data_IF_536565977259
#
_entry.id   IF_536565977259
#
_cell.length_a   1.000
_cell.length_b   1.000
_cell.length_c   1.000
_cell.angle_alpha   90.00
_cell.angle_beta   90.00
_cell.angle_gamma   90.00
#
_symmetry.space_group_name_H-M   'P 1'
#
loop_
_entity.id
_entity.type
_entity.pdbx_description
1 polymer ?
#
# COMPACT_ATOMS: atom_id res chain seq x y z
N UNK A 1 -7.11 16.02 68.70
CA UNK A 1 -6.00 15.81 67.72
C UNK A 1 -5.31 17.19 67.11
N UNK A 2 -5.77 18.19 66.91
CA UNK A 2 -4.52 19.58 66.49
C UNK A 2 -3.35 19.71 67.86
N UNK A 3 -3.77 19.31 68.85
CA UNK A 3 -3.20 19.84 70.26
C UNK A 3 -2.05 18.66 70.64
N UNK A 4 -2.76 17.37 70.14
CA UNK A 4 -1.43 16.50 70.04
C UNK A 4 -0.35 16.33 68.72
N UNK A 5 -0.94 16.53 67.42
CA UNK A 5 -0.34 17.09 66.44
C UNK A 5 0.97 18.16 66.69
N UNK A 6 0.23 19.14 67.06
CA UNK A 6 1.42 20.20 67.65
C UNK A 6 2.05 20.04 68.95
N UNK A 7 1.79 19.36 69.83
CA UNK A 7 2.90 18.37 70.84
C UNK A 7 3.87 17.68 69.90
N UNK A 8 3.79 17.02 69.61
CA UNK A 8 4.39 15.60 68.63
C UNK A 8 5.49 16.19 67.57
N UNK A 9 5.36 17.60 67.34
CA UNK A 9 5.92 18.43 66.31
C UNK A 9 6.96 19.76 66.87
N UNK A 10 6.23 20.22 68.31
CA UNK A 10 7.05 20.79 68.94
C UNK A 10 8.82 20.01 69.33
N UNK A 11 7.41 18.68 70.10
CA UNK A 11 9.27 17.44 70.60
C UNK A 11 9.85 17.07 69.47
N UNK A 12 9.38 16.69 68.37
CA UNK A 12 10.38 16.63 66.72
C UNK A 12 11.48 17.34 67.32
N UNK A 13 10.94 18.63 66.58
CA UNK A 13 11.73 20.14 66.77
C UNK A 13 12.89 20.24 67.92
N UNK A 14 12.47 20.30 68.91
CA UNK A 14 12.96 19.93 69.96
C UNK A 14 14.56 19.24 69.87
N UNK A 15 14.18 18.20 69.77
CA UNK A 15 14.91 16.88 69.70
C UNK A 15 16.06 17.01 68.58
N UNK A 16 15.57 17.85 67.18
CA UNK A 16 16.78 17.96 66.15
C UNK A 16 17.20 19.22 66.28
N UNK A 17 17.05 20.39 67.26
CA UNK A 17 17.71 21.38 67.63
C UNK A 17 18.54 21.09 68.42
N UNK A 18 18.69 20.20 69.83
CA UNK A 18 19.21 20.26 70.94
C UNK A 18 20.35 19.33 70.01
N UNK A 19 20.25 18.45 69.23
CA UNK A 19 21.59 17.69 68.41
C UNK A 19 22.33 18.58 67.86
N UNK A 20 21.45 19.33 66.88
CA UNK A 20 22.64 20.04 65.85
C UNK A 20 22.88 21.46 66.47
N UNK A 21 22.92 22.07 68.30
CA UNK A 21 23.51 22.99 68.51
C UNK A 21 22.18 24.08 68.17
N UNK A 22 21.42 24.20 67.10
CA UNK A 22 20.63 25.58 67.03
C UNK A 22 20.19 25.84 67.64
N UNK A 23 19.95 27.25 68.35
CA UNK A 23 19.17 28.10 69.31
C UNK A 23 17.29 28.03 68.84
N UNK A 24 16.99 26.80 69.72
CA UNK A 24 15.36 26.80 69.48
C UNK A 24 14.63 28.31 69.79
N UNK A 25 13.61 28.67 68.79
CA UNK A 25 13.29 29.88 69.17
C UNK A 25 11.59 29.78 70.06
N UNK A 26 12.29 30.55 71.00
CA UNK A 26 11.53 30.71 72.45
C UNK A 26 10.29 31.48 72.02
N UNK A 27 10.01 32.00 70.68
CA UNK A 27 8.65 32.17 70.00
C UNK A 27 7.73 30.99 69.71
N UNK A 28 8.09 29.93 69.75
CA UNK A 28 7.53 28.53 69.30
C UNK A 28 6.33 28.51 70.58
N UNK A 29 6.84 28.70 72.08
CA UNK A 29 6.02 28.44 72.99
C UNK A 29 5.70 29.41 73.55
N UNK A 30 5.36 30.55 72.82
CA UNK A 30 4.76 31.94 73.28
C UNK A 30 3.39 31.68 72.54
N UNK A 31 2.19 32.06 73.93
CA UNK A 31 1.11 32.23 73.07
C UNK A 31 0.79 33.61 72.56
N UNK A 32 0.34 33.25 71.41
CA UNK A 32 -0.01 34.92 70.80
C UNK A 32 -0.53 36.13 71.37
N UNK A 33 0.33 37.25 71.81
CA UNK A 33 -0.10 38.44 72.89
C UNK A 33 -1.74 38.96 72.43
N UNK A 34 -1.83 38.55 70.36
CA UNK A 34 -2.67 39.33 69.60
C UNK A 34 -2.87 38.43 68.67
N UNK A 35 -3.92 37.48 68.92
CA UNK A 35 -4.85 36.99 68.21
C UNK A 35 -4.88 37.09 66.62
N UNK A 36 -5.51 38.54 66.53
CA UNK A 36 -5.89 39.42 65.38
C UNK A 36 -4.51 39.20 64.36
N UNK A 37 -3.40 39.24 64.86
CA UNK A 37 -2.35 39.57 64.37
C UNK A 37 -1.44 38.11 64.21
N UNK A 38 -1.65 37.18 64.83
CA UNK A 38 -1.42 35.66 64.46
C UNK A 38 -2.06 35.17 63.11
N UNK A 39 -3.86 35.27 63.67
CA UNK A 39 -4.49 35.16 62.13
C UNK A 39 -4.30 35.71 60.78
N UNK A 40 -4.03 36.91 61.01
CA UNK A 40 -3.42 38.20 59.96
C UNK A 40 -2.38 37.30 58.83
N UNK A 41 -0.96 37.10 60.17
CA UNK A 41 0.18 36.56 59.78
C UNK A 41 -0.25 34.80 58.77
N UNK A 42 -0.86 34.12 59.27
CA UNK A 42 -1.74 32.57 59.24
C UNK A 42 -2.51 32.74 57.84
N UNK A 43 -3.01 33.84 57.48
CA UNK A 43 -4.15 33.72 56.33
C UNK A 43 -2.98 34.49 54.87
N UNK A 44 -2.09 35.30 55.38
CA UNK A 44 -1.01 35.36 54.39
C UNK A 44 -0.33 34.35 53.98
N UNK A 45 0.66 33.76 55.08
CA UNK A 45 1.29 32.52 54.95
C UNK A 45 0.53 31.90 54.14
N UNK A 46 -0.47 31.31 54.51
CA UNK A 46 -1.30 30.40 53.77
C UNK A 46 -2.05 30.87 52.23
N UNK A 47 -2.33 32.31 52.41
CA UNK A 47 -1.97 32.53 50.61
C UNK A 47 -1.39 32.77 50.17
N UNK A 48 -0.20 32.98 50.28
CA UNK A 48 1.00 32.55 49.67
C UNK A 48 1.52 31.23 49.30
N UNK A 49 1.39 30.46 50.24
CA UNK A 49 1.60 28.88 49.75
C UNK A 49 0.71 28.31 48.88
N UNK A 50 -0.71 28.64 48.85
CA UNK A 50 -1.42 28.16 48.22
C UNK A 50 -1.76 29.03 46.33
N UNK A 51 -1.08 29.91 46.38
CA UNK A 51 -0.69 30.84 44.96
C UNK A 51 0.68 30.12 44.76
N UNK A 52 1.45 29.45 45.48
CA UNK A 52 2.59 28.59 44.93
C UNK A 52 2.09 27.90 44.59
N UNK A 53 1.48 26.78 45.43
CA UNK A 53 1.17 24.90 44.88
C UNK A 53 -0.15 25.62 43.75
N UNK A 54 -0.91 26.18 43.48
CA UNK A 54 -1.85 26.23 42.42
C UNK A 54 -0.48 26.65 40.93
N UNK A 55 0.47 27.38 41.23
CA UNK A 55 0.99 27.78 39.86
C UNK A 55 2.09 26.49 39.65
N UNK A 56 2.68 25.66 40.82
CA UNK A 56 3.29 24.46 40.33
C UNK A 56 2.16 23.54 39.91
N UNK A 57 1.21 23.61 40.37
CA UNK A 57 0.22 22.33 40.21
C UNK A 57 -0.11 22.31 38.24
N UNK A 58 -0.15 24.07 37.68
CA UNK A 58 -0.33 24.11 36.28
C UNK A 58 0.66 23.97 35.90
N UNK A 59 1.92 23.90 36.37
CA UNK A 59 3.13 23.51 35.40
C UNK A 59 3.52 22.66 35.60
N UNK A 60 2.94 21.26 36.57
CA UNK A 60 2.68 19.71 36.53
C UNK A 60 1.93 19.36 35.31
N UNK A 61 1.00 19.93 35.22
CA UNK A 61 -0.28 19.48 33.96
C UNK A 61 0.71 19.99 32.71
N UNK A 62 0.96 21.07 32.55
CA UNK A 62 1.74 21.22 31.46
C UNK A 62 2.73 20.20 30.82
N UNK A 63 3.53 20.40 32.31
CA UNK A 63 4.38 18.77 31.86
C UNK A 63 3.69 17.58 31.01
N UNK A 64 2.82 17.24 32.07
CA UNK A 64 2.06 15.88 32.12
C UNK A 64 1.04 16.06 29.97
N UNK A 65 1.00 17.28 29.83
CA UNK A 65 0.52 16.90 28.49
C UNK A 65 1.56 17.15 27.61
N UNK A 66 2.35 17.91 27.81
CA UNK A 66 3.48 17.38 26.33
C UNK A 66 4.11 16.17 26.41
N UNK A 67 4.44 15.84 27.99
CA UNK A 67 4.84 14.01 27.87
C UNK A 67 4.25 13.73 27.03
N UNK A 68 2.55 13.36 27.18
CA UNK A 68 1.83 12.64 26.57
C UNK A 68 1.61 13.15 25.30
N UNK A 69 1.55 14.19 24.77
CA UNK A 69 1.91 14.74 23.31
C UNK A 69 3.28 13.75 22.73
N UNK A 70 4.68 13.87 23.06
CA UNK A 70 5.84 13.38 22.97
C UNK A 70 5.29 11.51 22.58
N UNK A 71 4.99 11.32 23.41
CA UNK A 71 4.42 9.77 23.47
C UNK A 71 3.35 9.27 22.53
N UNK A 72 2.96 10.15 21.99
CA UNK A 72 2.09 10.18 20.67
C UNK A 72 2.70 9.96 19.26
N UNK A 73 3.40 10.73 19.67
CA UNK A 73 4.66 11.41 18.50
C UNK A 73 5.21 10.06 18.20
N UNK A 74 5.45 9.92 19.03
CA UNK A 74 6.89 8.31 19.19
C UNK A 74 6.48 7.48 18.83
N UNK A 75 4.98 6.90 18.97
CA UNK A 75 4.23 5.62 18.59
C UNK A 75 4.12 5.76 16.98
N UNK A 76 3.67 7.31 16.57
CA UNK A 76 3.43 7.32 15.75
C UNK A 76 4.50 7.37 14.53
N UNK A 77 5.86 7.86 14.78
CA UNK A 77 6.88 7.52 14.31
C UNK A 77 7.67 5.84 14.08
N UNK A 78 7.46 5.54 15.38
CA UNK A 78 7.28 3.85 15.18
C UNK A 78 6.45 3.01 14.30
N UNK A 79 5.27 3.21 14.30
CA UNK A 79 4.61 2.78 13.29
C UNK A 79 4.72 3.31 11.74
N UNK A 80 5.36 4.23 11.78
CA UNK A 80 5.63 4.80 9.97
C UNK A 80 6.91 4.24 9.94
N UNK A 81 8.15 4.19 10.71
CA UNK A 81 9.35 3.18 10.59
C UNK A 81 8.88 1.92 10.25
N UNK A 82 7.72 0.92 10.72
CA UNK A 82 7.83 -0.33 10.66
C UNK A 82 7.02 -0.16 9.35
N UNK A 83 6.09 0.63 9.03
CA UNK A 83 5.60 0.27 7.51
C UNK A 83 6.71 0.66 6.25
N UNK A 84 7.82 1.62 7.13
CA UNK A 84 8.77 1.88 5.98
C UNK A 84 9.46 0.75 5.36
N UNK A 85 10.00 -0.24 6.83
CA UNK A 85 10.40 -1.39 6.89
C UNK A 85 9.77 -2.54 6.27
N UNK A 86 8.59 -2.61 6.12
CA UNK A 86 7.75 -3.85 5.57
C UNK A 86 7.85 -3.45 3.80
N UNK A 87 8.13 -1.82 3.60
CA UNK A 87 8.17 -2.12 2.02
C UNK A 87 9.42 -2.24 1.44
N UNK A 88 10.62 -1.89 1.83
CA UNK A 88 11.87 -1.74 2.09
C UNK A 88 12.09 -3.59 1.89
N UNK A 89 11.73 -4.23 3.03
CA UNK A 89 11.46 -5.78 2.82
C UNK A 89 11.13 -6.81 1.56
N UNK A 90 9.36 -5.84 1.16
CA UNK A 90 9.16 -5.93 -0.07
C UNK A 90 9.72 -5.96 -1.54
N UNK A 91 10.40 -4.69 -1.59
CA UNK A 91 11.11 -4.51 -2.40
C UNK A 91 12.41 -4.91 -3.07
N UNK A 92 13.57 -5.81 -1.55
CA UNK A 92 14.00 -6.59 -1.38
C UNK A 92 13.64 -8.00 -2.07
N UNK A 93 12.66 -8.20 -1.43
CA UNK A 93 12.44 -9.81 -2.17
C UNK A 93 11.91 -9.53 -3.72
N UNK A 94 11.48 -8.42 -3.99
CA UNK A 94 11.04 -8.20 -5.78
C UNK A 94 11.69 -7.96 -6.25
N UNK A 95 13.35 -7.92 -6.04
CA UNK A 95 14.33 -7.45 -6.61
C UNK A 95 14.98 -8.39 -7.14
N UNK A 96 14.93 -9.66 -5.69
CA UNK A 96 16.07 -10.87 -5.59
C UNK A 96 15.07 -11.92 -6.41
N UNK A 97 13.98 -12.45 -6.92
CA UNK A 97 13.10 -12.78 -7.46
C UNK A 97 13.14 -12.17 -9.13
N UNK A 98 13.27 -10.81 -9.37
CA UNK A 98 13.48 -10.32 -10.40
C UNK A 98 15.27 -10.72 -11.38
N UNK A 99 16.08 -10.89 -10.17
CA UNK A 99 17.34 -11.09 -10.29
C UNK A 99 17.59 -12.61 -10.89
N UNK A 100 16.26 -13.39 -10.15
CA UNK A 100 16.74 -15.02 -10.27
C UNK A 100 15.74 -15.00 -11.59
N UNK A 101 14.64 -14.05 -12.01
CA UNK A 101 14.22 -14.52 -13.91
C UNK A 101 14.73 -14.07 -14.33
N UNK A 102 15.85 -13.22 -14.61
CA UNK A 102 16.55 -12.43 -15.35
C UNK A 102 17.71 -13.73 -15.48
N UNK A 103 18.47 -14.46 -14.59
CA UNK A 103 19.62 -15.02 -14.02
C UNK A 103 19.02 -16.06 -15.43
N UNK A 104 18.38 -16.71 -14.92
CA UNK A 104 17.14 -17.69 -15.66
C UNK A 104 17.27 -17.73 -17.22
N UNK A 105 16.48 -16.74 -17.72
CA UNK A 105 15.92 -16.28 -18.76
C UNK A 105 17.48 -16.08 -19.90
N UNK A 106 18.42 -15.27 -19.48
CA UNK A 106 19.84 -15.18 -19.69
C UNK A 106 20.11 -17.16 -20.21
N UNK A 107 20.87 -17.37 -19.20
CA UNK A 107 20.58 -19.11 -19.28
C UNK A 107 20.37 -19.68 -20.29
N UNK A 108 18.72 -19.57 -20.46
CA UNK A 108 18.19 -20.22 -21.16
C UNK A 108 18.22 -19.98 -22.53
N UNK A 109 18.51 -18.45 -22.98
CA UNK A 109 19.28 -17.90 -24.23
C UNK A 109 20.56 -18.34 -24.53
N UNK A 110 21.53 -18.71 -23.63
CA UNK A 110 22.65 -19.21 -23.70
C UNK A 110 22.70 -20.58 -24.15
N UNK A 111 21.46 -20.90 -23.16
CA UNK A 111 21.59 -22.51 -23.92
C UNK A 111 20.90 -23.42 -25.18
N UNK A 112 20.20 -22.22 -25.58
CA UNK A 112 19.67 -22.49 -26.77
C UNK A 112 20.18 -21.66 -28.16
N UNK A 113 21.00 -20.80 -27.52
CA UNK A 113 22.71 -20.35 -28.46
C UNK A 113 23.22 -21.28 -29.10
N UNK A 114 23.97 -21.90 -28.03
CA UNK A 114 24.54 -23.07 -27.69
C UNK A 114 24.22 -24.31 -28.78
N UNK A 115 22.75 -24.55 -28.42
CA UNK A 115 21.93 -25.71 -29.38
C UNK A 115 22.57 -25.57 -30.78
N UNK A 116 21.83 -23.85 -30.85
CA UNK A 116 21.55 -23.69 -32.62
C UNK A 116 23.00 -23.56 -33.48
N UNK A 117 24.51 -23.38 -32.65
CA UNK A 117 26.04 -23.52 -32.83
C UNK A 117 25.90 -25.20 -33.07
N UNK A 118 25.46 -25.91 -32.26
CA UNK A 118 25.71 -26.93 -32.52
C UNK A 118 25.04 -27.66 -33.46
N UNK A 119 23.88 -27.37 -34.12
CA UNK A 119 23.11 -27.94 -35.00
C UNK A 119 24.14 -27.01 -36.49
N UNK A 120 24.71 -25.67 -35.87
CA UNK A 120 24.66 -25.34 -37.87
C UNK A 120 26.25 -25.85 -37.93
N UNK A 121 26.77 -26.04 -36.85
CA UNK A 121 28.20 -27.34 -37.14
C UNK A 121 28.35 -28.25 -37.42
N UNK A 122 27.13 -29.37 -37.06
CA UNK A 122 26.94 -30.45 -37.64
C UNK A 122 26.46 -30.49 -39.11
N UNK A 123 25.67 -29.42 -39.28
CA UNK A 123 25.51 -28.83 -40.67
C UNK A 123 26.41 -27.65 -41.92
N UNK A 124 27.54 -27.75 -41.09
CA UNK A 124 28.28 -27.34 -41.94
C UNK A 124 29.24 -27.87 -42.80
N UNK A 125 29.29 -29.28 -43.46
CA UNK A 125 28.91 -30.14 -44.68
C UNK A 125 28.70 -30.02 -45.67
N UNK A 126 27.02 -29.99 -45.04
CA UNK A 126 25.99 -29.78 -46.07
C UNK A 126 26.23 -28.44 -46.52
N UNK A 127 26.03 -27.41 -45.70
CA UNK A 127 26.31 -26.01 -46.38
C UNK A 127 27.38 -26.23 -47.32
N UNK A 128 28.80 -26.31 -47.04
CA UNK A 128 29.46 -27.10 -48.17
C UNK A 128 29.11 -27.38 -49.34
N UNK A 129 28.47 -28.25 -49.24
CA UNK A 129 27.83 -28.49 -50.70
C UNK A 129 27.30 -28.01 -51.28
N UNK A 130 25.90 -27.69 -50.32
CA UNK A 130 25.75 -26.22 -51.29
C UNK A 130 25.34 -24.55 -51.99
N UNK A 131 27.11 -24.64 -50.76
CA UNK A 131 28.02 -23.37 -51.07
C UNK A 131 28.53 -23.49 -52.72
N UNK A 132 29.10 -25.45 -52.86
CA UNK A 132 29.67 -25.44 -54.08
C UNK A 132 29.09 -25.80 -55.54
N UNK A 133 27.49 -25.72 -54.72
CA UNK A 133 26.46 -26.28 -55.82
C UNK A 133 26.03 -24.80 -56.83
N UNK A 134 26.22 -23.85 -55.58
CA UNK A 134 25.83 -22.67 -55.58
C UNK A 134 27.26 -21.79 -57.06
N UNK A 135 28.09 -21.96 -56.45
CA UNK A 135 29.80 -21.64 -56.79
C UNK A 135 29.81 -22.28 -58.60
N UNK A 136 28.69 -22.96 -58.95
CA UNK A 136 28.74 -23.78 -60.31
C UNK A 136 29.60 -24.84 -60.33
N UNK A 137 29.72 -25.55 -59.65
CA UNK A 137 30.46 -27.11 -59.46
C UNK A 137 29.37 -28.13 -59.41
N UNK A 138 28.40 -28.49 -60.60
CA UNK A 138 27.14 -28.31 -60.89
C UNK A 138 27.07 -30.04 -60.90
N UNK A 139 28.60 -30.53 -61.73
CA UNK A 139 28.60 -31.69 -61.83
C UNK A 139 29.48 -32.88 -61.46
N UNK A 140 29.99 -32.21 -60.38
CA UNK A 140 30.97 -33.45 -59.47
C UNK A 140 30.35 -33.92 -58.40
N UNK A 141 28.84 -34.03 -57.93
CA UNK A 141 28.22 -34.54 -57.04
C UNK A 141 26.99 -35.50 -57.90
N UNK A 142 26.48 -36.25 -57.64
CA UNK A 142 25.15 -36.91 -58.16
C UNK A 142 24.88 -37.17 -56.68
N UNK A 143 23.35 -36.98 -56.46
CA UNK A 143 22.98 -36.68 -55.37
C UNK A 143 21.71 -38.16 -55.92
N UNK A 144 22.63 -39.21 -55.64
CA UNK A 144 22.59 -40.56 -55.44
C UNK A 144 21.29 -40.70 -54.24
N UNK A 145 20.01 -40.79 -54.01
CA UNK A 145 19.11 -41.30 -52.93
C UNK A 145 19.06 -42.56 -52.38
N UNK A 146 20.15 -43.33 -52.91
CA UNK A 146 20.01 -44.83 -52.48
C UNK A 146 20.20 -45.16 -51.08
N UNK A 147 21.15 -44.49 -50.19
CA UNK A 147 20.72 -44.57 -49.13
C UNK A 147 20.16 -43.99 -47.94
N UNK A 148 18.81 -43.57 -48.77
CA UNK A 148 18.57 -42.39 -47.60
C UNK A 148 16.95 -42.80 -47.79
N UNK A 149 16.31 -43.87 -46.57
CA UNK A 149 14.89 -44.25 -46.51
C UNK A 149 14.05 -43.28 -45.81
N UNK A 150 13.36 -42.75 -46.51
CA UNK A 150 12.13 -41.72 -46.72
C UNK A 150 11.54 -42.59 -45.92
N UNK A 151 10.76 -43.00 -44.87
CA UNK A 151 9.56 -42.76 -44.19
C UNK A 151 8.48 -41.57 -43.81
N UNK A 152 7.14 -41.90 -44.55
CA UNK A 152 6.38 -40.68 -44.69
C UNK A 152 5.34 -41.04 -43.81
N UNK A 153 5.16 -39.98 -42.42
CA UNK A 153 4.21 -40.94 -41.50
C UNK A 153 2.73 -41.17 -41.90
N UNK A 154 2.56 -41.94 -41.59
CA UNK A 154 1.06 -42.89 -42.18
C UNK A 154 -0.12 -41.87 -41.98
N UNK A 155 -0.40 -40.72 -40.95
CA UNK A 155 -1.28 -39.82 -40.94
C UNK A 155 -0.90 -38.85 -42.02
N UNK A 156 0.25 -38.90 -42.79
CA UNK A 156 0.62 -37.69 -43.77
C UNK A 156 0.31 -38.43 -44.96
N UNK A 157 0.28 -39.76 -45.16
CA UNK A 157 -0.14 -40.92 -45.98
C UNK A 157 -1.69 -40.77 -46.65
N UNK A 158 -2.08 -41.21 -45.41
CA UNK A 158 -3.85 -41.21 -45.63
C UNK A 158 -4.14 -39.63 -46.26
N UNK A 159 -3.81 -38.33 -45.20
CA UNK A 159 -4.39 -37.10 -45.18
C UNK A 159 -3.69 -36.69 -47.55
N UNK A 160 -2.67 -37.55 -47.41
CA UNK A 160 -2.16 -37.05 -48.87
C UNK A 160 -2.90 -37.91 -50.05
N UNK A 161 -2.96 -38.86 -49.64
CA UNK A 161 -3.64 -40.26 -50.57
C UNK A 161 -5.06 -39.56 -50.79
N UNK A 162 -5.96 -38.83 -49.92
CA UNK A 162 -7.37 -38.32 -49.85
C UNK A 162 -7.50 -36.90 -50.73
N UNK A 163 -6.00 -36.42 -51.18
CA UNK A 163 -5.52 -34.90 -52.05
C UNK A 163 -4.82 -35.18 -53.20
N UNK A 164 -3.91 -36.42 -53.16
CA UNK A 164 -3.92 -36.78 -54.49
C UNK A 164 -4.39 -37.03 -55.88
N UNK A 165 -6.16 -36.60 -55.73
CA UNK A 165 -6.29 -37.01 -56.35
C UNK A 165 -6.43 -35.40 -56.98
N UNK A 166 -5.91 -34.09 -56.80
CA UNK A 166 -6.33 -33.12 -56.86
C UNK A 166 -4.94 -32.65 -56.91
N UNK A 167 -3.68 -32.72 -56.22
CA UNK A 167 -2.26 -32.71 -56.08
C UNK A 167 -1.72 -34.06 -57.09
N UNK A 168 -1.18 -33.41 -58.32
CA UNK A 168 -0.54 -34.33 -59.44
C UNK A 168 0.51 -34.52 -58.99
N UNK A 169 1.06 -35.25 -57.65
CA UNK A 169 2.30 -35.29 -56.80
C UNK A 169 2.31 -37.06 -57.40
N UNK A 170 3.14 -37.19 -58.01
CA UNK A 170 3.97 -38.80 -58.72
C UNK A 170 4.37 -39.49 -57.60
N UNK A 171 4.60 -40.67 -57.63
CA UNK A 171 5.53 -41.70 -56.60
C UNK A 171 7.55 -40.63 -56.60
N UNK A 172 7.44 -41.29 -54.90
CA UNK A 172 8.47 -40.45 -54.59
C UNK A 172 9.53 -41.79 -55.18
N UNK A 173 9.66 -42.68 -55.28
CA UNK A 173 10.53 -43.51 -56.14
C UNK A 173 10.06 -44.17 -57.59
N UNK A 174 10.96 -43.53 -58.37
CA UNK A 174 10.66 -43.86 -59.88
C UNK A 174 11.87 -44.80 -60.51
N UNK A 175 11.61 -45.70 -60.98
CA UNK A 175 12.83 -46.83 -61.22
C UNK A 175 13.60 -47.22 -60.18
N UNK A 176 13.02 -47.42 -58.78
CA UNK A 176 14.09 -47.76 -57.67
C UNK A 176 14.97 -46.69 -57.12
N UNK A 177 14.87 -45.33 -58.04
CA UNK A 177 16.03 -44.22 -57.30
C UNK A 177 14.97 -43.42 -56.96
N UNK A 178 15.35 -42.13 -55.64
CA UNK A 178 14.38 -41.75 -55.08
C UNK A 178 14.04 -39.91 -56.13
N UNK A 179 13.09 -39.61 -56.48
CA UNK A 179 12.76 -38.66 -56.82
C UNK A 179 12.66 -37.50 -56.02
N UNK A 180 13.58 -36.69 -56.03
CA UNK A 180 13.87 -35.69 -55.67
C UNK A 180 12.99 -34.41 -55.40
N UNK A 181 12.24 -34.41 -56.70
CA UNK A 181 11.34 -33.36 -57.23
C UNK A 181 10.21 -33.05 -56.36
N UNK A 182 9.65 -34.79 -56.62
CA UNK A 182 8.45 -35.38 -56.20
C UNK A 182 8.51 -35.28 -54.43
N UNK A 183 9.47 -35.32 -53.90
CA UNK A 183 10.20 -35.50 -52.35
C UNK A 183 9.95 -34.21 -52.54
N UNK A 184 10.14 -32.89 -52.65
CA UNK A 184 10.06 -31.40 -52.08
C UNK A 184 8.71 -31.02 -52.41
N UNK A 185 7.76 -31.24 -53.58
CA UNK A 185 6.58 -31.09 -53.42
C UNK A 185 5.97 -31.56 -52.38
N UNK A 186 5.73 -33.26 -52.13
CA UNK A 186 5.19 -33.40 -51.05
C UNK A 186 5.55 -32.50 -49.92
N UNK A 187 6.65 -32.26 -49.26
CA UNK A 187 7.30 -31.58 -48.16
C UNK A 187 6.86 -30.34 -48.24
N UNK A 188 6.09 -29.87 -49.32
CA UNK A 188 5.82 -28.43 -49.53
C UNK A 188 4.23 -28.33 -49.39
N UNK A 189 3.09 -29.45 -49.77
CA UNK A 189 2.51 -29.76 -49.45
C UNK A 189 2.03 -29.85 -47.67
N UNK A 190 2.74 -30.83 -47.26
CA UNK A 190 2.62 -31.20 -45.91
C UNK A 190 2.43 -30.05 -45.29
N UNK A 191 3.62 -28.94 -45.21
CA UNK A 191 3.73 -27.36 -45.07
C UNK A 191 2.66 -26.86 -45.23
N UNK A 192 2.19 -26.65 -45.76
CA UNK A 192 1.14 -26.30 -46.65
C UNK A 192 -0.23 -26.63 -45.90
N UNK A 193 -0.32 -27.89 -45.56
CA UNK A 193 -1.34 -28.74 -44.26
C UNK A 193 -0.92 -28.03 -42.93
N UNK A 194 -0.27 -28.34 -42.40
CA UNK A 194 0.32 -27.92 -41.04
C UNK A 194 -0.40 -26.15 -40.74
N UNK A 195 0.23 -25.28 -41.77
CA UNK A 195 0.03 -24.09 -41.11
C UNK A 195 -1.59 -23.49 -41.42
N UNK A 196 -2.12 -24.48 -42.06
CA UNK A 196 -3.73 -24.19 -42.42
C UNK A 196 -4.27 -24.91 -40.82
N UNK A 197 -3.52 -26.00 -40.72
CA UNK A 197 -4.87 -26.90 -39.13
C UNK A 197 -3.59 -25.69 -38.36
N UNK A 198 -2.85 -24.89 -38.15
CA UNK A 198 -2.27 -23.99 -37.73
C UNK A 198 -2.75 -22.80 -37.28
N UNK A 199 -3.19 -22.23 -37.71
CA UNK A 199 -4.26 -21.26 -38.06
C UNK A 199 -5.66 -21.17 -38.14
N UNK A 200 -6.17 -22.72 -37.76
CA UNK A 200 -7.57 -22.56 -37.79
C UNK A 200 -7.59 -23.08 -36.10
N UNK A 201 -6.73 -23.89 -35.20
CA UNK A 201 -6.57 -23.69 -33.47
C UNK A 201 -6.22 -22.42 -33.31
N UNK A 202 -5.41 -21.98 -33.76
CA UNK A 202 -5.26 -20.28 -33.42
C UNK A 202 -6.27 -19.55 -33.18
N UNK A 203 -6.97 -19.56 -34.46
CA UNK A 203 -8.43 -18.50 -34.69
C UNK A 203 -9.63 -19.17 -33.31
N UNK A 204 -9.65 -20.54 -33.15
CA UNK A 204 -10.99 -21.29 -32.09
C UNK A 204 -10.16 -20.76 -30.80
N UNK A 205 -9.04 -20.69 -30.25
CA UNK A 205 -8.14 -20.50 -29.14
C UNK A 205 -8.66 -19.01 -29.10
N UNK A 206 -8.14 -17.63 -29.87
CA UNK A 206 -8.32 -16.54 -29.94
C UNK A 206 -9.48 -16.28 -29.75
N UNK A 207 -10.68 -16.65 -30.18
CA UNK A 207 -12.66 -16.56 -30.03
C UNK A 207 -12.57 -17.27 -28.75
N UNK A 208 -12.67 -18.11 -28.12
CA UNK A 208 -12.62 -18.71 -26.92
C UNK A 208 -12.24 -17.75 -25.53
N UNK A 209 -11.37 -16.97 -25.79
CA UNK A 209 -10.57 -16.14 -25.46
C UNK A 209 -11.75 -14.73 -25.12
N UNK A 210 -11.49 -14.25 -26.65
CA UNK A 210 -12.12 -12.99 -26.51
C UNK A 210 -13.78 -12.87 -26.07
N UNK A 211 -14.90 -14.31 -26.02
CA UNK A 211 -15.73 -13.92 -25.23
C UNK A 211 -15.86 -14.42 -24.07
N UNK A 212 -14.88 -14.93 -23.62
CA UNK A 212 -15.34 -15.18 -22.49
C UNK A 212 -14.18 -13.95 -21.29
N UNK A 213 -13.16 -12.86 -22.24
CA UNK A 213 -12.92 -11.32 -21.63
C UNK A 213 -14.54 -10.43 -21.82
N UNK A 214 -14.93 -10.70 -22.77
CA UNK A 214 -16.15 -9.50 -23.26
C UNK A 214 -17.28 -10.28 -21.69
N UNK A 215 -17.65 -11.37 -21.46
CA UNK A 215 -18.47 -11.87 -20.23
C UNK A 215 -17.90 -11.79 -18.91
N UNK A 216 -16.59 -11.40 -19.05
CA UNK A 216 -15.62 -10.73 -17.92
C UNK A 216 -16.07 -9.41 -17.83
N UNK A 217 -15.89 -8.37 -18.94
CA UNK A 217 -15.98 -7.15 -18.97
C UNK A 217 -17.57 -6.85 -18.55
N UNK A 218 -18.45 -7.57 -19.13
CA UNK A 218 -19.86 -7.07 -18.90
C UNK A 218 -20.20 -7.18 -17.29
N UNK A 219 -20.09 -8.70 -16.43
CA UNK A 219 -20.16 -8.81 -15.28
C UNK A 219 -19.33 -7.45 -14.17
N UNK A 220 -17.89 -7.37 -14.84
CA UNK A 220 -17.44 -6.23 -13.97
C UNK A 220 -18.56 -4.65 -14.17
N UNK A 221 -18.62 -4.45 -15.25
CA UNK A 221 -19.51 -3.22 -15.26
C UNK A 221 -20.63 -3.30 -14.64
N UNK A 222 -21.49 -4.57 -14.77
CA UNK A 222 -23.07 -4.15 -13.72
C UNK A 222 -22.17 -4.31 -12.30
N UNK A 223 -21.51 -4.78 -11.80
CA UNK A 223 -20.80 -4.62 -10.38
C UNK A 223 -20.44 -3.21 -9.83
N UNK A 224 -19.79 -2.31 -11.02
CA UNK A 224 -19.28 -1.45 -11.14
C UNK A 224 -20.57 -0.12 -11.12
N UNK A 225 -21.59 -0.17 -11.78
CA UNK A 225 -22.88 0.39 -12.14
C UNK A 225 -23.24 0.13 -10.67
N UNK A 226 -23.50 -0.69 -9.84
CA UNK A 226 -23.93 -1.17 -8.61
C UNK A 226 -23.41 -0.37 -7.44
N UNK A 227 -21.89 -0.50 -7.16
CA UNK A 227 -21.10 0.19 -6.69
C UNK A 227 -21.86 2.00 -6.49
N UNK A 228 -21.21 2.30 -7.80
CA UNK A 228 -21.69 3.97 -8.03
C UNK A 228 -23.07 4.01 -7.74
N UNK A 229 -23.90 3.01 -7.67
CA UNK A 229 -25.60 3.35 -7.21
C UNK A 229 -25.36 3.71 -5.33
N UNK A 230 -24.83 2.35 -5.02
CA UNK A 230 -24.57 2.38 -3.19
C UNK A 230 -23.92 3.85 -3.02
N UNK A 231 -22.23 3.96 -3.85
CA UNK A 231 -22.34 5.46 -3.49
C UNK A 231 -23.06 6.54 -3.28
N UNK A 232 -23.99 6.54 -4.08
CA UNK A 232 -25.03 7.76 -4.42
C UNK A 232 -26.24 7.93 -3.36
N UNK A 233 -26.69 6.35 -2.82
CA UNK A 233 -27.30 6.52 -1.69
C UNK A 233 -26.64 6.55 -0.52
N UNK A 234 -25.32 6.44 -0.20
CA UNK A 234 -24.37 6.87 1.44
C UNK A 234 -24.33 7.90 1.22
N UNK A 235 -23.96 8.86 0.37
CA UNK A 235 -23.61 9.96 -0.08
C UNK A 235 -25.10 10.91 0.10
N UNK A 236 -25.94 10.91 -0.33
CA UNK A 236 -27.20 11.63 -0.80
C UNK A 236 -28.03 11.35 0.22
N UNK A 237 -28.56 10.06 0.98
CA UNK A 237 -29.28 9.86 1.38
C UNK A 237 -28.68 9.19 3.31
N UNK A 238 -28.00 8.65 3.27
CA UNK A 238 -27.69 7.72 4.68
C UNK A 238 -27.30 9.16 5.64
N UNK A 239 -25.94 9.60 4.67
CA UNK A 239 -25.43 11.01 5.16
C UNK A 239 -25.95 12.13 5.61
N UNK A 240 -27.11 12.45 4.60
CA UNK A 240 -28.07 13.57 4.97
C UNK A 240 -29.07 13.17 6.04
N UNK A 241 -29.04 12.17 6.27
CA UNK A 241 -30.42 11.79 7.49
C UNK A 241 -29.63 11.80 8.86
N UNK A 242 -27.98 11.05 8.56
CA UNK A 242 -26.65 11.08 10.18
C UNK A 242 -27.26 12.60 10.26
N UNK A 243 -26.60 13.10 9.66
CA UNK A 243 -26.08 14.84 9.91
C UNK A 243 -27.73 15.24 10.49
N UNK A 244 -28.64 15.58 9.78
CA UNK A 244 -29.91 15.85 10.21
C UNK A 244 -30.47 15.34 11.81
N UNK A 245 -29.47 13.87 12.07
CA UNK A 245 -30.50 13.91 13.40
C UNK A 245 -29.19 13.90 13.93
N UNK A 246 -27.74 14.08 13.78
CA UNK A 246 -27.04 14.92 14.86
C UNK A 246 -27.49 16.20 15.07
N UNK A 247 -27.89 16.90 14.21
CA UNK A 247 -28.15 18.64 14.12
C UNK A 247 -29.55 18.62 15.23
N UNK A 248 -30.84 17.63 15.01
CA UNK A 248 -31.51 17.31 15.75
C UNK A 248 -31.29 16.80 17.45
N UNK A 249 -30.10 16.05 17.70
CA UNK A 249 -29.78 16.03 19.30
C UNK A 249 -28.82 16.63 19.45
N UNK A 250 -28.13 17.77 19.16
CA UNK A 250 -27.47 19.05 18.66
C UNK A 250 -28.36 19.98 19.86
N UNK A 251 -29.39 20.47 19.04
CA UNK A 251 -30.75 21.28 19.80
C UNK A 251 -31.34 20.90 20.21
N UNK A 252 -31.68 19.52 20.77
CA UNK A 252 -32.05 18.74 22.06
C UNK A 252 -31.57 18.83 23.14
N UNK A 253 -30.16 18.96 23.30
CA UNK A 253 -28.94 19.16 24.06
C UNK A 253 -28.55 20.58 24.54
N UNK A 254 -28.48 21.31 23.71
CA UNK A 254 -28.98 22.66 23.37
C UNK A 254 -29.88 23.30 24.11
N UNK A 255 -31.34 22.86 24.40
CA UNK A 255 -32.59 22.69 24.56
C UNK A 255 -32.14 22.79 26.36
N UNK A 256 -31.85 21.36 26.57
CA UNK A 256 -31.24 21.06 27.78
C UNK A 256 -30.83 21.84 28.56
N UNK A 257 -29.52 22.32 28.19
CA UNK A 257 -28.03 23.21 28.56
C UNK A 257 -29.20 24.59 29.06
N UNK A 258 -29.84 25.37 28.13
CA UNK A 258 -30.90 26.68 28.36
C UNK A 258 -31.59 25.98 29.79
N UNK A 259 -32.16 24.66 29.35
CA UNK A 259 -33.60 24.98 30.93
C UNK A 259 -32.57 24.51 32.09
N UNK A 260 -31.43 24.04 32.18
CA UNK A 260 -30.64 23.57 33.73
C UNK A 260 -29.80 24.93 33.91
N UNK A 261 -29.24 25.70 33.12
CA UNK A 261 -28.59 27.23 33.04
C UNK A 261 -28.41 28.58 32.86
N UNK A 262 -29.80 28.47 32.02
CA UNK A 262 -30.55 29.76 31.53
C UNK A 262 -29.51 30.12 30.22
N UNK A 263 -28.31 29.48 30.14
CA UNK A 263 -27.51 29.91 28.39
C UNK A 263 -27.17 28.51 28.35
N UNK A 264 -26.98 28.37 27.03
CA UNK A 264 -26.29 27.69 25.86
C UNK A 264 -25.07 27.85 25.81
N UNK A 265 -23.55 26.71 26.41
CA UNK A 265 -22.38 26.06 27.17
C UNK A 265 -21.47 26.80 25.89
N UNK A 266 -22.12 26.97 24.72
CA UNK A 266 -21.49 27.23 23.54
C UNK A 266 -21.10 28.71 23.02
N UNK A 267 -22.16 29.41 23.70
CA UNK A 267 -22.29 30.82 23.26
C UNK A 267 -20.69 31.72 24.06
N UNK A 268 -20.15 31.05 25.14
CA UNK A 268 -19.37 31.49 25.63
C UNK A 268 -17.71 31.24 25.07
N UNK A 269 -17.96 30.74 24.14
CA UNK A 269 -16.71 30.06 23.62
C UNK A 269 -16.60 30.96 22.28
N UNK A 270 -17.22 31.85 21.12
CA UNK A 270 -17.21 32.55 20.05
C UNK A 270 -16.56 33.44 20.61
N UNK A 271 -16.40 34.39 21.57
CA UNK A 271 -15.69 35.70 21.45
C UNK A 271 -14.12 35.65 21.67
N UNK A 272 -13.46 34.65 21.93
CA UNK A 272 -12.33 34.71 22.14
C UNK A 272 -11.60 34.84 20.61
N UNK A 273 -11.21 35.71 19.64
CA UNK A 273 -10.34 36.06 18.79
C UNK A 273 -8.98 36.19 19.31
N UNK A 274 -8.09 35.88 19.77
CA UNK A 274 -6.83 36.92 20.57
C UNK A 274 -6.12 37.27 19.65
N UNK A 275 -6.41 38.14 18.62
CA UNK A 275 -5.77 38.64 17.45
C UNK A 275 -6.59 40.05 17.33
N UNK A 276 -7.16 40.90 18.27
CA UNK A 276 -7.72 41.96 17.99
C UNK A 276 -7.19 42.83 19.08
N UNK A 277 -6.58 42.41 19.79
CA UNK A 277 -6.11 43.26 21.15
C UNK A 277 -4.83 44.37 20.91
N UNK A 278 -4.74 44.52 19.83
CA UNK A 278 -3.72 44.97 18.98
C UNK A 278 -3.56 46.81 18.65
N UNK A 279 -5.13 46.84 18.14
CA UNK A 279 -5.46 48.40 17.64
C UNK A 279 -6.27 49.48 18.55
N UNK A 280 -5.93 50.63 18.87
CA UNK A 280 -6.88 50.87 19.43
C UNK A 280 -8.30 51.63 18.46
N UNK A 281 -9.50 51.14 18.96
CA UNK A 281 -10.82 51.08 18.68
C UNK A 281 -11.34 52.87 17.85
N UNK A 282 -11.41 52.65 16.51
CA UNK A 282 -12.45 53.44 15.64
C UNK A 282 -13.40 53.10 15.37
N UNK A 283 -14.42 53.47 15.65
CA UNK A 283 -15.71 53.96 14.25
C UNK A 283 -16.53 52.59 14.46
N UNK A 284 -17.72 53.12 14.97
CA UNK A 284 -19.15 52.11 14.88
C UNK A 284 -19.45 51.88 13.27
N UNK A 285 -20.23 50.85 12.85
CA UNK A 285 -21.18 50.76 11.88
C UNK A 285 -21.58 49.41 12.07
N UNK A 286 -22.81 49.81 12.54
CA UNK A 286 -23.99 48.73 12.95
C UNK A 286 -24.53 48.11 11.58
N UNK A 287 -24.82 46.86 11.70
CA UNK A 287 -26.34 46.39 11.04
C UNK A 287 -26.43 44.99 11.13
N UNK A 288 -27.15 44.88 12.07
CA UNK A 288 -28.43 43.63 12.25
C UNK A 288 -29.27 43.97 11.14
N UNK A 289 -29.31 42.58 10.07
CA UNK A 289 -30.48 42.50 9.41
C UNK A 289 -30.40 41.37 8.76
N UNK A 290 -30.66 40.43 8.85
CA UNK A 290 -31.51 39.16 7.91
C UNK A 290 -33.10 38.41 8.16
N UNK A 291 -34.08 39.37 7.40
CA UNK A 291 -34.61 38.47 7.20
C UNK A 291 -34.31 37.87 5.84
#
# INVERSE_FOLDING_TARGET
MYHLSRYVLIQHIKMYSEGAGIPYPKAVNSRPSDFYKAAARYSMAYNRFLRTVKKEDILIQDYQKKAQLLVKQIRELRSECAELHKRLQKVEQNSDQNLSIKAESVQKVRAMWASIMETLKLLEKEKEVVDSVLKGHVDQYVLDGTDVTICVPRLLLDKIENVMYKLQIGNVYEAGKLNVLTVIQLLNESLKMLMSERQQVDQEALKLDVLCIEGKTKFQNEIFLGLKSMRHKLKREDHVSINESIAEKQTEWDMKWESCLGQSPFCLIKDQNPVSSIFPQCGCFGRCKRQ
#
